data_IF_099320690949
#
_entry.id   IF_099320690949
#
_cell.length_a   1.000
_cell.length_b   1.000
_cell.length_c   1.000
_cell.angle_alpha   90.00
_cell.angle_beta   90.00
_cell.angle_gamma   90.00
#
_symmetry.space_group_name_H-M   'P 1'
#
loop_
_entity.id
_entity.type
_entity.pdbx_description
1 polymer ?
#
# COMPACT_ATOMS: atom_id res chain seq x y z
N UNK A 1 -36.74 12.04 5.15
CA UNK A 1 -36.71 11.44 5.79
C UNK A 1 -35.27 10.63 6.02
N UNK A 2 -33.86 10.56 6.57
CA UNK A 2 -33.20 11.93 7.10
C UNK A 2 -31.62 12.21 6.54
N UNK A 3 -31.08 12.82 6.09
CA UNK A 3 -29.42 13.30 5.82
C UNK A 3 -28.35 12.55 7.34
N UNK A 4 -28.10 11.85 7.19
CA UNK A 4 -26.49 11.28 7.72
C UNK A 4 -25.74 11.53 6.82
N UNK A 5 -25.23 12.95 7.16
CA UNK A 5 -23.80 13.89 6.97
C UNK A 5 -23.29 12.84 8.05
N UNK A 6 -22.19 11.37 6.96
CA UNK A 6 -21.12 11.32 7.75
C UNK A 6 -20.07 12.19 7.94
N UNK A 7 -19.66 12.28 9.20
CA UNK A 7 -18.74 13.48 9.63
C UNK A 7 -17.19 12.78 8.89
N UNK A 8 -16.30 13.71 9.36
CA UNK A 8 -14.98 13.82 9.19
C UNK A 8 -14.10 13.02 8.03
N UNK A 9 -14.26 13.12 6.82
CA UNK A 9 -13.28 12.08 6.16
C UNK A 9 -12.36 12.99 5.79
N UNK A 10 -11.42 12.38 6.23
CA UNK A 10 -9.85 13.20 6.27
C UNK A 10 -8.79 12.13 5.20
N UNK A 11 -7.91 12.96 4.60
CA UNK A 11 -7.20 12.71 3.69
C UNK A 11 -5.68 11.39 4.17
N UNK A 12 -6.27 10.01 4.27
CA UNK A 12 -5.48 9.13 5.03
C UNK A 12 -3.89 9.16 4.34
N UNK A 13 -4.23 8.98 3.06
CA UNK A 13 -3.06 9.47 2.42
C UNK A 13 -2.97 10.18 0.82
N UNK A 14 -2.38 11.03 0.74
CA UNK A 14 -1.83 11.75 -0.42
C UNK A 14 -0.13 11.26 -1.16
N UNK A 15 -0.56 11.11 -2.86
CA UNK A 15 0.46 10.48 -3.12
C UNK A 15 0.99 11.37 -4.70
N UNK A 16 1.97 11.38 -5.13
CA UNK A 16 2.53 11.58 -6.28
C UNK A 16 2.50 10.53 -7.33
N UNK A 17 2.16 10.03 -8.49
CA UNK A 17 2.63 9.02 -9.35
C UNK A 17 2.48 9.32 -10.55
N UNK A 18 2.80 8.10 -11.49
CA UNK A 18 2.49 8.16 -12.70
C UNK A 18 1.58 7.47 -13.24
N UNK A 19 0.99 7.79 -14.68
CA UNK A 19 -0.48 6.81 -14.66
C UNK A 19 -0.48 5.45 -14.89
N UNK A 20 0.91 5.30 -15.49
CA UNK A 20 1.64 3.87 -15.85
C UNK A 20 1.76 2.98 -14.26
N UNK A 21 2.80 3.52 -13.70
CA UNK A 21 2.92 2.86 -12.28
C UNK A 21 2.00 1.85 -11.54
N UNK A 22 2.53 0.87 -10.80
CA UNK A 22 2.16 -0.17 -10.44
C UNK A 22 1.53 0.68 -9.25
N UNK A 23 0.36 0.87 -8.32
CA UNK A 23 -0.01 0.81 -6.93
C UNK A 23 -0.13 -0.18 -6.26
N UNK A 24 0.20 -0.60 -5.10
CA UNK A 24 0.66 -1.70 -4.29
C UNK A 24 -0.64 -1.06 -3.13
N UNK A 25 -1.32 -1.65 -2.48
CA UNK A 25 -2.17 -1.43 -0.72
C UNK A 25 -2.08 -2.51 -0.43
N UNK A 26 -1.31 -2.72 0.50
CA UNK A 26 -0.85 -3.39 1.87
C UNK A 26 -2.43 -3.44 2.90
N UNK A 27 -2.69 -4.07 4.10
CA UNK A 27 -3.75 -4.45 4.13
C UNK A 27 -3.22 -4.81 5.84
N UNK A 28 -4.48 -4.55 6.96
CA UNK A 28 -4.48 -5.27 8.26
C UNK A 28 -4.28 -6.39 8.44
N UNK A 29 -5.15 -6.81 7.47
CA UNK A 29 -4.96 -8.47 7.24
C UNK A 29 -3.81 -9.34 6.80
N UNK A 30 -2.59 -8.47 6.23
CA UNK A 30 -1.34 -9.13 5.50
C UNK A 30 -2.04 -9.51 4.27
N UNK A 31 -2.68 -8.76 3.76
CA UNK A 31 -2.42 -9.20 1.86
C UNK A 31 -2.17 -7.85 1.39
N UNK A 32 -1.80 -7.85 -0.02
CA UNK A 32 -1.72 -6.91 -0.89
C UNK A 32 -2.30 -6.90 -2.01
N UNK A 33 -2.50 -5.84 -2.50
CA UNK A 33 -3.19 -5.58 -3.38
C UNK A 33 -2.42 -4.67 -4.77
N UNK A 34 -3.09 -5.50 -6.06
CA UNK A 34 -2.15 -4.30 -6.81
C UNK A 34 -3.36 -3.77 -8.00
N UNK A 35 -2.61 -2.54 -8.72
CA UNK A 35 -3.62 -2.10 -10.13
C UNK A 35 -2.36 -1.37 -10.81
N UNK A 36 -3.14 -1.00 -11.70
CA UNK A 36 -2.61 0.50 -12.32
C UNK A 36 -3.17 1.60 -11.80
N UNK A 37 -1.86 2.55 -11.91
CA UNK A 37 -2.35 3.73 -11.10
C UNK A 37 -3.67 4.82 -12.39
N UNK A 38 -3.85 4.24 -13.41
CA UNK A 38 -4.68 4.83 -14.52
C UNK A 38 -6.22 3.86 -14.09
N UNK A 39 -6.12 3.16 -13.60
CA UNK A 39 -7.11 2.13 -12.92
C UNK A 39 -7.95 3.03 -12.03
N UNK A 40 -7.28 3.64 -11.11
CA UNK A 40 -8.54 4.84 -10.18
C UNK A 40 -8.66 5.53 -11.23
N UNK A 41 -10.41 5.66 -10.55
CA UNK A 41 -11.41 6.85 -10.94
C UNK A 41 -10.82 8.15 -10.61
N UNK A 42 -11.13 8.69 -11.95
CA UNK A 42 -10.13 10.63 -11.91
C UNK A 42 -11.42 11.33 -11.27
N UNK A 43 -11.70 11.52 -10.06
CA UNK A 43 -12.14 12.65 -9.66
C UNK A 43 -11.73 14.11 -10.04
N UNK A 44 -12.97 14.72 -10.27
CA UNK A 44 -12.63 16.06 -10.10
C UNK A 44 -11.83 17.09 -8.80
N UNK A 45 -11.28 18.32 -8.79
CA UNK A 45 -10.37 18.94 -7.25
C UNK A 45 -11.49 18.79 -6.29
N UNK A 46 -12.98 18.90 -7.03
CA UNK A 46 -13.96 19.33 -5.83
C UNK A 46 -14.44 17.77 -5.26
N UNK A 47 -14.58 16.74 -5.95
CA UNK A 47 -15.37 15.34 -5.39
C UNK A 47 -14.51 14.82 -4.50
N UNK A 48 -15.54 14.06 -3.67
CA UNK A 48 -15.02 13.47 -2.70
C UNK A 48 -14.19 11.96 -2.29
N UNK A 49 -14.13 11.82 -3.50
CA UNK A 49 -13.17 10.28 -4.75
C UNK A 49 -14.56 9.44 -4.46
N UNK A 50 -14.02 8.19 -5.06
CA UNK A 50 -15.03 7.07 -4.68
C UNK A 50 -13.79 6.05 -3.71
N UNK A 51 -15.02 5.28 -2.77
CA UNK A 51 -14.40 4.42 -2.28
C UNK A 51 -13.44 3.32 -2.59
N UNK A 52 -12.13 2.93 -2.41
CA UNK A 52 -10.74 2.68 -2.30
C UNK A 52 -11.61 0.84 -2.65
N UNK A 53 -12.84 0.63 -1.32
CA UNK A 53 -13.12 -0.43 -1.44
C UNK A 53 -14.09 -1.16 -2.55
N UNK A 54 -14.80 -0.25 -2.93
CA UNK A 54 -15.44 -0.11 -4.65
C UNK A 54 -14.35 -1.24 -5.46
N UNK A 55 -13.34 -0.71 -5.76
CA UNK A 55 -12.09 -1.30 -6.55
C UNK A 55 -11.74 -2.58 -6.04
N UNK A 56 -11.16 -2.55 -4.68
CA UNK A 56 -10.50 -3.49 -4.43
C UNK A 56 -11.02 -4.89 -3.50
N UNK A 57 -11.12 -6.17 -3.81
CA UNK A 57 -11.85 -6.68 -3.07
C UNK A 57 -11.20 -7.65 -1.90
N UNK A 58 -11.64 -6.29 -0.80
CA UNK A 58 -11.54 -6.33 0.77
C UNK A 58 -12.22 -7.23 1.65
N UNK A 59 -12.01 -8.14 2.41
CA UNK A 59 -12.97 -9.02 3.33
C UNK A 59 -13.18 -7.90 4.15
N UNK A 60 -13.95 -8.53 5.20
CA UNK A 60 -15.03 -7.19 6.45
C UNK A 60 -13.37 -7.06 7.75
N UNK A 61 -13.69 -5.92 7.21
CA UNK A 61 -12.92 -4.90 8.45
C UNK A 61 -11.95 -5.37 8.00
N UNK A 62 -11.24 -5.30 6.53
CA UNK A 62 -10.03 -5.18 5.71
C UNK A 62 -9.73 -3.59 5.74
N UNK A 63 -8.48 -2.88 6.35
CA UNK A 63 -8.38 -1.80 5.98
C UNK A 63 -6.85 -1.52 5.39
N UNK A 64 -6.49 -0.99 4.66
CA UNK A 64 -5.23 -0.51 4.08
C UNK A 64 -4.77 0.50 5.32
N UNK A 65 -3.29 -0.31 5.19
CA UNK A 65 -2.23 0.33 6.18
C UNK A 65 -0.62 1.09 5.25
N UNK A 66 -0.85 0.89 4.42
CA UNK A 66 -0.39 1.40 3.74
C UNK A 66 -0.20 1.66 2.00
N UNK A 67 0.26 2.50 1.42
CA UNK A 67 0.03 2.36 -0.20
C UNK A 67 1.45 2.83 -0.27
N UNK A 68 1.85 2.47 -1.77
CA UNK A 68 2.78 2.45 -2.67
C UNK A 68 2.97 2.39 -3.49
N UNK A 69 3.64 3.12 -4.09
CA UNK A 69 3.32 3.31 -5.77
C UNK A 69 5.26 2.83 -6.67
N UNK A 70 5.03 1.71 -7.35
CA UNK A 70 6.83 1.28 -8.51
C UNK A 70 6.19 1.17 -9.31
N UNK A 71 7.02 1.50 -10.38
CA UNK A 71 7.11 1.43 -12.07
C UNK A 71 7.93 0.11 -12.23
N UNK A 72 9.12 -0.49 -11.46
CA UNK A 72 9.14 -1.63 -11.13
C UNK A 72 9.13 -2.51 -10.42
N UNK A 73 9.71 -3.70 -10.00
CA UNK A 73 9.83 -4.75 -8.38
C UNK A 73 11.50 -5.07 -9.31
N UNK A 74 12.63 -4.41 -9.73
CA UNK A 74 13.75 -4.87 -9.92
C UNK A 74 14.86 -3.88 -8.92
N UNK A 75 14.97 -3.18 -8.57
CA UNK A 75 15.52 -2.51 -7.50
C UNK A 75 15.21 -3.52 -5.90
N UNK A 76 16.10 -3.28 -5.38
CA UNK A 76 16.44 -4.32 -4.02
C UNK A 76 15.95 -3.37 -3.08
N UNK A 77 14.79 -2.83 -2.93
CA UNK A 77 13.74 -2.75 -1.37
C UNK A 77 13.07 -4.07 -0.88
N UNK A 78 12.63 -3.36 0.24
CA UNK A 78 12.32 -4.56 1.20
C UNK A 78 10.64 -3.96 1.66
N UNK A 79 10.00 -4.47 2.12
CA UNK A 79 8.96 -4.14 3.09
C UNK A 79 9.15 -5.10 4.32
N UNK A 80 8.96 -4.35 5.30
CA UNK A 80 9.17 -4.77 6.87
C UNK A 80 8.01 -4.12 6.97
N UNK A 81 7.47 -5.66 7.58
CA UNK A 81 5.73 -5.53 8.55
C UNK A 81 5.66 -6.28 9.76
N UNK A 82 5.19 -4.81 10.41
CA UNK A 82 4.83 -5.29 12.56
C UNK A 82 3.78 -5.95 12.86
N UNK A 83 3.14 -6.61 13.66
CA UNK A 83 1.79 -7.41 13.48
C UNK A 83 1.56 -6.54 15.37
N UNK A 84 0.24 -6.87 15.44
CA UNK A 84 0.01 -6.42 16.92
C UNK A 84 0.50 -7.25 18.34
N UNK A 85 0.57 -8.95 17.76
CA UNK A 85 1.34 -9.84 18.33
C UNK A 85 3.21 -9.57 18.15
N UNK A 86 4.01 -8.56 17.62
CA UNK A 86 4.84 -8.46 18.05
C UNK A 86 5.28 -9.62 16.62
N UNK A 87 5.14 -10.00 15.81
CA UNK A 87 5.48 -10.83 14.90
C UNK A 87 6.09 -9.14 13.88
N UNK A 88 7.22 -10.05 13.07
CA UNK A 88 7.72 -8.56 12.69
C UNK A 88 8.17 -9.91 11.35
N UNK A 89 8.16 -8.91 9.69
CA UNK A 89 8.39 -9.71 8.60
C UNK A 89 9.16 -8.92 7.37
N UNK A 90 10.11 -9.31 7.18
CA UNK A 90 10.87 -8.12 5.85
C UNK A 90 10.70 -9.45 4.64
N UNK A 91 10.42 -8.55 3.99
CA UNK A 91 10.38 -9.31 2.50
C UNK A 91 10.62 -8.67 1.27
N UNK A 92 11.18 -9.18 0.56
CA UNK A 92 11.58 -8.42 -0.82
C UNK A 92 10.46 -8.00 -1.48
N UNK A 93 10.71 -5.97 -2.32
CA UNK A 93 9.52 -5.84 -2.54
C UNK A 93 8.84 -6.43 -4.13
N UNK A 94 10.27 -7.51 -4.53
CA UNK A 94 10.17 -8.11 -6.34
C UNK A 94 9.03 -9.32 -5.48
N UNK A 95 8.81 -9.45 -4.15
CA UNK A 95 7.81 -10.90 -3.79
C UNK A 95 6.60 -10.74 -4.10
N UNK A 96 6.07 -8.99 -4.43
CA UNK A 96 4.69 -8.72 -4.73
C UNK A 96 4.56 -8.53 -5.91
N UNK A 97 5.52 -8.47 -7.33
CA UNK A 97 5.30 -8.42 -8.42
C UNK A 97 3.75 -9.14 -9.21
N UNK A 98 3.82 -10.24 -8.46
CA UNK A 98 2.20 -11.50 -9.11
C UNK A 98 1.25 -11.05 -8.57
N UNK A 99 1.15 -10.12 -7.25
CA UNK A 99 -0.03 -9.29 -6.81
C UNK A 99 -1.24 -8.89 -7.67
N UNK A 100 -2.46 -9.26 -7.44
CA UNK A 100 -3.65 -8.78 -8.63
C UNK A 100 -4.70 -8.08 -7.77
N UNK A 101 -5.38 -7.63 -8.13
CA UNK A 101 -6.80 -6.88 -7.82
C UNK A 101 -7.88 -7.96 -6.49
N UNK A 102 -7.31 -9.53 -6.52
CA UNK A 102 -7.90 -10.44 -5.76
C UNK A 102 -7.25 -9.88 -4.40
N UNK A 103 -6.13 -9.65 -4.39
CA UNK A 103 -5.24 -9.68 -3.82
C UNK A 103 -3.85 -10.91 -3.45
N UNK A 104 -3.07 -11.27 -3.06
CA UNK A 104 -1.77 -12.07 -2.64
C UNK A 104 -1.51 -12.03 -1.34
N UNK A 105 -1.55 -13.05 -0.32
CA UNK A 105 -0.77 -12.84 0.94
C UNK A 105 0.58 -12.35 0.97
N UNK A 106 0.59 -11.43 1.59
CA UNK A 106 2.00 -11.18 2.19
C UNK A 106 2.69 -11.65 3.47
N UNK A 107 1.67 -12.01 4.82
CA UNK A 107 2.08 -12.69 5.59
C UNK A 107 0.70 -13.09 6.45
N UNK A 108 1.28 -14.23 6.50
CA UNK A 108 -0.22 -15.32 7.46
C UNK A 108 -0.18 -15.16 8.39
N UNK A 109 -1.37 -14.02 9.20
CA UNK A 109 -1.83 -14.26 10.37
C UNK A 109 -2.22 -15.33 11.18
N UNK A 110 -2.22 -15.14 12.42
CA UNK A 110 -2.63 -15.91 13.29
C UNK A 110 -4.37 -15.50 14.23
N UNK A 111 -5.13 -15.81 14.41
CA UNK A 111 -6.39 -15.09 15.10
C UNK A 111 -5.85 -14.18 15.57
N UNK A 112 -6.88 -12.97 15.04
CA UNK A 112 -7.25 -11.84 16.23
C UNK A 112 -5.63 -10.88 16.06
N UNK A 113 -4.82 -11.16 14.94
CA UNK A 113 -3.25 -10.81 14.91
C UNK A 113 -3.63 -9.68 13.52
N UNK A 114 -3.15 -8.48 14.08
CA UNK A 114 -3.17 -7.69 12.36
C UNK A 114 -2.00 -7.30 12.14
N UNK A 115 -1.42 -6.22 11.22
CA UNK A 115 -0.53 -5.28 10.69
C UNK A 115 -0.69 -4.56 11.13
N UNK A 116 -0.06 -4.10 12.50
CA UNK A 116 -0.21 -2.53 12.84
C UNK A 116 0.40 -1.28 12.12
N UNK A 117 2.01 -1.70 11.94
CA UNK A 117 2.91 -0.97 11.06
C UNK A 117 3.28 -1.64 9.55
N UNK A 118 3.99 -0.84 8.63
CA UNK A 118 4.69 -1.36 7.54
C UNK A 118 5.53 -0.25 7.13
N UNK A 119 6.61 -0.70 6.85
CA UNK A 119 7.65 0.50 6.28
C UNK A 119 8.51 0.05 4.61
N UNK A 120 8.70 1.03 4.20
CA UNK A 120 9.39 0.68 3.10
C UNK A 120 10.58 0.93 3.03
N UNK A 121 11.85 0.06 2.80
CA UNK A 121 13.03 0.31 2.85
C UNK A 121 13.55 0.28 1.82
N UNK A 122 14.76 1.43 1.27
CA UNK A 122 15.28 1.67 0.04
C UNK A 122 16.71 1.34 0.39
N UNK A 123 17.70 0.61 -0.36
CA UNK A 123 18.90 0.21 0.23
C UNK A 123 19.44 2.15 -0.25
N UNK A 124 20.42 2.30 0.84
CA UNK A 124 20.91 3.28 0.91
C UNK A 124 22.21 3.01 -0.67
N UNK A 125 21.99 4.22 -1.77
CA UNK A 125 22.76 4.62 -2.55
C UNK A 125 24.32 4.85 -1.87
N UNK A 126 25.04 4.54 -2.42
CA UNK A 126 26.63 4.89 -1.85
C UNK A 126 26.72 6.09 -1.95
N UNK A 127 26.74 7.02 -1.73
CA UNK A 127 27.42 8.22 -2.05
C UNK A 127 28.41 8.43 -2.24
N UNK A 128 28.80 8.64 -4.04
CA UNK A 128 29.95 8.84 -4.75
C UNK A 128 30.51 10.06 -4.35
N UNK A 129 30.85 10.57 -2.95
CA UNK A 129 31.68 11.98 -2.59
C UNK A 129 33.31 11.43 -3.14
N UNK A 130 33.48 11.07 -3.89
CA UNK A 130 34.98 11.19 -4.47
C UNK A 130 35.38 12.88 -4.51
N UNK A 131 35.73 13.22 -3.63
CA UNK A 131 36.36 14.68 -3.08
C UNK A 131 37.95 14.55 -4.47
N UNK A 132 37.77 14.75 -5.45
CA UNK A 132 39.34 14.79 -6.34
C UNK A 132 39.98 14.87 -5.56
N UNK A 133 41.38 14.43 -6.07
CA UNK A 133 42.88 15.14 -5.49
C UNK A 133 43.57 15.42 -6.23
#
# INVERSE_FOLDING_TARGET
MGMDLKEDDFVEHLFISSTHQFMLFFTNKGKVYKIKTYELPTGGRRSKGRSIRNFLNFDYNEKVRMVITTDDFKFKEFMIMATKNGLIKKTELSEYKNARRSGLIAIKLNKSDEIVGILRIKPKEKSDFNIDK
#
